data_IF_589142813595
#
_entry.id   IF_589142813595
#
_cell.length_a   1.000
_cell.length_b   1.000
_cell.length_c   1.000
_cell.angle_alpha   90.00
_cell.angle_beta   90.00
_cell.angle_gamma   90.00
#
_symmetry.space_group_name_H-M   'P 1'
#
loop_
_entity.id
_entity.type
_entity.pdbx_description
1 polymer ?
#
# COMPACT_ATOMS: atom_id res chain seq x y z
N UNK A 1 -6.09 -30.34 14.64
CA UNK A 1 -5.48 -30.35 13.43
C UNK A 1 -6.58 -29.25 12.61
N UNK A 2 -7.82 -29.34 12.32
CA UNK A 2 -8.58 -28.51 11.56
C UNK A 2 -8.55 -26.87 11.91
N UNK A 3 -7.95 -26.60 13.09
CA UNK A 3 -7.43 -25.29 13.59
C UNK A 3 -6.45 -24.82 12.71
N UNK A 4 -5.23 -25.84 13.24
CA UNK A 4 -4.05 -25.62 12.37
C UNK A 4 -4.30 -25.08 11.36
N UNK A 5 -4.88 -25.99 10.12
CA UNK A 5 -4.93 -25.72 8.86
C UNK A 5 -5.82 -24.32 8.48
N UNK A 6 -6.86 -24.10 9.27
CA UNK A 6 -7.80 -23.04 9.48
C UNK A 6 -6.65 -21.60 9.65
N UNK A 7 -6.12 -21.55 10.95
CA UNK A 7 -5.14 -20.36 10.87
C UNK A 7 -4.15 -20.32 9.88
N UNK A 8 -3.25 -21.43 9.52
CA UNK A 8 -2.45 -21.92 8.04
C UNK A 8 -2.87 -20.44 7.11
N UNK A 9 -3.85 -21.07 6.29
CA UNK A 9 -4.80 -21.10 5.89
C UNK A 9 -5.46 -18.99 5.28
N UNK A 10 -5.68 -18.81 6.76
CA UNK A 10 -5.52 -17.33 7.02
C UNK A 10 -4.51 -16.54 7.21
N UNK A 11 -3.15 -17.13 7.50
CA UNK A 11 -2.18 -16.08 7.46
C UNK A 11 -1.59 -16.13 6.38
N UNK A 12 -1.70 -17.58 5.08
CA UNK A 12 -1.34 -17.44 3.71
C UNK A 12 -2.17 -16.40 2.96
N UNK A 13 -3.24 -16.17 3.16
CA UNK A 13 -4.13 -15.41 2.63
C UNK A 13 -3.53 -14.10 2.81
N UNK A 14 -3.19 -13.32 4.06
CA UNK A 14 -2.67 -12.45 4.70
C UNK A 14 -1.51 -11.97 3.95
N UNK A 15 -0.81 -12.46 3.82
CA UNK A 15 0.95 -12.44 3.36
C UNK A 15 0.08 -12.48 1.27
N UNK A 16 -0.47 -12.81 1.13
CA UNK A 16 -0.82 -12.76 -0.32
C UNK A 16 -1.92 -11.46 -0.22
N UNK A 17 -2.73 -10.99 0.41
CA UNK A 17 -3.53 -10.07 0.20
C UNK A 17 -1.97 -8.47 0.69
N UNK A 18 -1.44 -8.73 1.40
CA UNK A 18 0.03 -7.72 1.67
C UNK A 18 0.76 -7.30 -0.02
N UNK A 19 1.29 -9.02 -0.38
CA UNK A 19 1.74 -8.84 -1.89
C UNK A 19 1.05 -8.00 -2.88
N UNK A 20 -0.60 -8.22 -3.15
CA UNK A 20 -1.71 -7.92 -3.75
C UNK A 20 -1.57 -5.90 -3.48
N UNK A 21 -1.77 -5.91 -2.54
CA UNK A 21 -1.47 -4.26 -1.45
C UNK A 21 -0.25 -3.50 -2.26
N UNK A 22 0.94 -3.70 -1.73
CA UNK A 22 2.17 -3.29 -2.17
C UNK A 22 2.50 -2.81 -3.80
N UNK A 23 1.52 -4.04 -4.68
CA UNK A 23 1.83 -4.07 -6.07
C UNK A 23 0.65 -3.01 -6.76
N UNK A 24 -0.18 -2.20 -5.48
CA UNK A 24 -0.92 -1.48 -6.24
C UNK A 24 -2.34 -2.48 -7.00
N UNK A 25 -2.63 -3.46 -5.98
CA UNK A 25 -4.06 -3.78 -6.55
C UNK A 25 -5.07 -3.61 -4.62
N UNK A 26 -6.10 -3.53 -5.21
CA UNK A 26 -7.12 -3.90 -3.69
C UNK A 26 -7.36 -5.37 -3.06
N UNK A 27 -6.91 -5.60 -1.90
CA UNK A 27 -7.37 -6.90 -1.30
C UNK A 27 -8.57 -7.10 -1.17
N UNK A 28 -9.38 -7.75 -1.36
CA UNK A 28 -10.96 -8.17 -0.86
C UNK A 28 -11.23 -7.83 0.48
N UNK A 29 -12.35 -7.48 1.27
CA UNK A 29 -12.42 -6.98 2.63
C UNK A 29 -12.46 -8.43 3.17
N UNK A 30 -11.57 -8.02 4.66
CA UNK A 30 -11.45 -9.03 5.55
C UNK A 30 -12.95 -9.53 6.26
N UNK A 31 -13.28 -10.74 5.65
CA UNK A 31 -14.13 -11.37 6.68
C UNK A 31 -13.75 -12.85 7.93
N UNK A 32 -13.52 -11.87 9.03
CA UNK A 32 -13.07 -13.03 10.11
C UNK A 32 -13.65 -14.64 10.40
N UNK A 33 -12.63 -15.23 10.35
CA UNK A 33 -14.14 -16.97 10.27
C UNK A 33 -14.06 -16.88 11.70
N UNK A 34 -15.64 -17.75 11.96
CA UNK A 34 -15.86 -17.59 12.77
C UNK A 34 -15.66 -18.86 13.74
N UNK A 35 -14.72 -19.69 13.17
CA UNK A 35 -14.78 -21.01 13.50
C UNK A 35 -13.24 -21.71 13.47
N UNK A 36 -12.21 -20.73 13.61
CA UNK A 36 -10.52 -20.71 13.48
C UNK A 36 -10.26 -20.78 14.75
N UNK A 37 -11.14 -20.60 15.93
CA UNK A 37 -10.63 -20.94 17.58
C UNK A 37 -9.15 -20.02 17.96
N UNK A 38 -9.17 -20.51 19.00
CA UNK A 38 -7.45 -19.47 19.30
C UNK A 38 -6.24 -19.67 18.32
N UNK A 39 -5.60 -19.04 18.28
CA UNK A 39 -4.05 -19.14 17.28
C UNK A 39 -3.23 -20.11 18.07
N UNK A 40 -3.34 -21.11 17.13
CA UNK A 40 -1.99 -22.27 17.88
C UNK A 40 -0.96 -21.73 17.89
N UNK A 41 -0.09 -21.96 19.20
CA UNK A 41 1.10 -21.19 19.59
C UNK A 41 2.16 -21.09 18.66
N UNK A 42 2.02 -22.60 17.91
CA UNK A 42 3.38 -22.83 16.95
C UNK A 42 3.06 -21.76 15.63
N UNK A 43 1.75 -21.40 15.01
CA UNK A 43 1.89 -20.34 14.57
C UNK A 43 2.20 -18.81 14.97
N UNK A 44 2.29 -18.29 15.97
CA UNK A 44 2.85 -16.90 16.59
C UNK A 44 3.66 -16.30 15.99
N UNK A 45 5.35 -17.22 15.75
CA UNK A 45 6.06 -16.61 14.98
C UNK A 45 5.58 -16.18 13.58
N UNK A 46 4.66 -16.81 12.80
CA UNK A 46 4.24 -16.18 11.55
C UNK A 46 3.08 -15.28 11.86
N UNK A 47 2.63 -15.68 12.69
CA UNK A 47 1.49 -14.46 13.03
C UNK A 47 2.17 -13.10 13.07
N UNK A 48 3.02 -12.79 14.04
CA UNK A 48 4.06 -11.62 13.74
C UNK A 48 4.83 -10.78 12.88
N UNK A 49 5.52 -12.25 12.43
CA UNK A 49 5.66 -11.89 10.72
C UNK A 49 4.45 -10.93 9.87
N UNK A 50 3.24 -11.45 9.34
CA UNK A 50 2.49 -11.06 9.24
C UNK A 50 2.22 -9.29 9.63
N UNK A 51 2.13 -8.99 11.48
CA UNK A 51 1.91 -8.42 11.52
C UNK A 51 3.26 -6.94 11.25
N UNK A 52 4.02 -7.18 11.36
CA UNK A 52 5.36 -6.33 10.65
C UNK A 52 4.91 -6.56 9.14
N UNK A 53 4.95 -7.29 8.79
CA UNK A 53 4.97 -6.84 6.89
C UNK A 53 3.54 -5.83 6.72
N UNK A 54 2.50 -6.14 7.58
CA UNK A 54 1.50 -5.03 7.43
C UNK A 54 1.54 -3.76 8.07
N UNK A 55 2.63 -3.79 9.16
CA UNK A 55 3.42 -2.20 9.33
C UNK A 55 3.96 -1.68 8.73
N UNK A 56 4.62 -2.05 8.26
CA UNK A 56 5.80 -2.21 6.70
C UNK A 56 5.36 -1.63 5.43
N UNK A 57 4.28 -1.83 4.99
CA UNK A 57 3.29 -1.58 3.85
C UNK A 57 2.69 -0.38 4.20
N UNK A 58 1.86 0.02 5.54
CA UNK A 58 1.17 0.74 5.89
C UNK A 58 2.25 2.34 5.78
N UNK A 59 3.75 1.92 6.65
CA UNK A 59 4.34 3.45 6.53
C UNK A 59 4.75 3.33 5.41
N UNK A 60 5.24 2.67 4.40
CA UNK A 60 5.66 2.97 3.01
C UNK A 60 4.43 3.56 1.90
N UNK A 61 3.26 3.23 2.31
CA UNK A 61 1.87 4.39 1.89
C UNK A 61 1.62 5.29 2.52
N UNK A 62 2.05 5.79 3.53
CA UNK A 62 2.15 7.27 4.77
C UNK A 62 3.69 7.87 3.57
N UNK A 63 4.23 7.29 3.31
CA UNK A 63 5.54 8.08 2.85
C UNK A 63 5.04 8.30 1.14
N UNK A 64 4.59 7.39 0.18
CA UNK A 64 4.09 7.68 -0.66
C UNK A 64 2.98 8.76 -1.31
N UNK A 65 1.95 8.92 0.24
CA UNK A 65 0.77 9.51 -0.16
C UNK A 65 1.26 11.12 0.53
N UNK A 66 2.66 11.40 0.93
CA UNK A 66 3.20 12.33 2.01
C UNK A 66 4.17 13.10 0.63
N UNK A 67 4.59 12.49 -0.45
CA UNK A 67 5.97 12.80 -1.60
C UNK A 67 4.68 13.10 -2.61
N UNK A 68 3.53 12.31 -2.89
CA UNK A 68 2.37 12.99 -3.51
C UNK A 68 1.95 14.28 -3.60
N UNK A 69 1.64 14.19 -1.87
CA UNK A 69 0.93 15.35 -1.66
C UNK A 69 1.95 16.50 -1.72
N UNK A 70 3.35 16.13 -1.71
CA UNK A 70 3.86 17.44 -1.69
C UNK A 70 4.61 17.78 -2.99
N UNK A 71 4.71 16.78 -3.96
CA UNK A 71 4.76 16.93 -5.21
C UNK A 71 3.22 17.86 -6.27
N UNK A 72 2.47 17.43 -5.87
CA UNK A 72 0.83 18.23 -5.68
C UNK A 72 1.14 19.52 -5.47
N UNK A 73 0.86 19.79 -4.04
CA UNK A 73 1.64 21.16 -3.76
C UNK A 73 2.25 22.15 -4.69
N UNK A 74 3.44 21.75 -4.70
CA UNK A 74 4.69 22.27 -5.73
C UNK A 74 4.23 22.65 -7.47
N UNK A 75 3.07 21.68 -8.07
CA UNK A 75 2.68 21.99 -9.12
C UNK A 75 1.61 23.08 -9.17
N UNK A 76 0.51 23.25 -7.53
CA UNK A 76 -0.37 24.05 -7.52
C UNK A 76 0.63 25.56 -6.99
N UNK A 77 1.60 25.52 -6.78
CA UNK A 77 2.38 26.75 -6.52
C UNK A 77 2.47 27.77 -7.90
N UNK A 78 2.80 26.57 -8.96
CA UNK A 78 3.15 27.29 -10.47
C UNK A 78 1.76 28.21 -10.75
N UNK A 79 2.19 29.47 -10.84
CA UNK A 79 1.25 30.49 -11.18
C UNK A 79 0.65 29.58 -12.14
N UNK A 80 -0.67 30.22 -13.16
CA UNK A 80 -1.07 29.79 -14.29
C UNK A 80 -1.04 31.35 -15.38
N UNK A 81 0.52 30.58 -16.14
CA UNK A 81 0.72 31.71 -17.29
C UNK A 81 -0.40 32.02 -17.75
N UNK A 82 -0.31 33.40 -18.46
CA UNK A 82 -1.40 33.49 -19.60
C UNK A 82 -1.46 32.35 -20.99
N UNK A 83 -2.94 31.70 -21.08
CA UNK A 83 -2.91 30.94 -22.45
C UNK A 83 -2.15 31.63 -23.88
N UNK A 84 -0.96 31.21 -23.48
CA UNK A 84 -0.39 31.88 -25.17
C UNK A 84 -1.08 31.02 -25.87
N UNK A 85 -2.09 31.79 -26.53
CA UNK A 85 -2.90 30.38 -28.22
C UNK A 85 -1.78 30.22 -28.87
N UNK A 86 -0.78 30.59 -28.84
CA UNK A 86 0.50 29.89 -29.88
C UNK A 86 1.93 29.61 -28.80
N UNK A 87 2.55 28.49 -28.35
CA UNK A 87 3.64 28.38 -27.33
C UNK A 87 5.14 29.14 -28.25
N UNK A 88 5.81 29.95 -27.32
CA UNK A 88 7.11 31.01 -27.96
C UNK A 88 7.91 30.22 -26.98
N UNK A 89 8.21 29.48 -28.98
CA UNK A 89 10.02 29.02 -28.57
C UNK A 89 10.67 30.36 -28.88
N UNK A 90 11.56 30.17 -27.97
CA UNK A 90 12.72 30.90 -27.73
C UNK A 90 14.08 30.30 -28.58
N UNK A 91 14.57 30.19 -29.49
CA UNK A 91 16.04 30.33 -30.06
C UNK A 91 17.11 31.14 -29.06
N UNK A 92 17.60 30.53 -28.56
CA UNK A 92 18.83 30.92 -28.21
C UNK A 92 19.78 31.00 -28.84
N UNK A 93 20.28 31.74 -29.61
CA UNK A 93 21.53 32.04 -30.37
C UNK A 93 22.29 33.11 -29.30
N UNK A 94 23.98 32.52 -29.15
CA UNK A 94 24.76 32.41 -28.70
C UNK A 94 25.18 33.87 -29.00
#
# INVERSE_FOLDING_TARGET
>A
MASLEIWTGILDRFEADIALAVSGGFPPAWEPPLDAGPLPAELAPQARRVLEAQADAMDLLARMKHDAGTQLGALAAVPAGPVFERPLLLDIRG
#
